data_IF_939662154577
#
_entry.id   IF_939662154577
#
_cell.length_a   1.000
_cell.length_b   1.000
_cell.length_c   1.000
_cell.angle_alpha   90.00
_cell.angle_beta   90.00
_cell.angle_gamma   90.00
#
_symmetry.space_group_name_H-M   'P 1'
#
loop_
_entity.id
_entity.type
_entity.pdbx_description
1 polymer ?
#
# COMPACT_ATOMS: atom_id res chain seq x y z
N UNK A 1 9.72 2.66 -16.06
CA UNK A 1 9.43 2.73 -14.58
C UNK A 1 8.34 1.68 -14.43
N UNK A 2 8.54 0.61 -13.35
CA UNK A 2 7.57 -0.36 -13.02
C UNK A 2 6.64 0.58 -11.88
N UNK A 3 5.50 0.15 -12.34
CA UNK A 3 4.28 0.98 -11.77
C UNK A 3 3.88 0.03 -10.23
N UNK A 4 3.62 0.26 -9.19
CA UNK A 4 2.94 -0.41 -8.18
C UNK A 4 1.40 -0.18 -8.04
N UNK A 5 0.77 -1.27 -8.15
CA UNK A 5 -0.70 -1.22 -7.56
C UNK A 5 -1.06 -1.56 -6.28
N UNK A 6 -1.44 -0.53 -5.41
CA UNK A 6 -1.95 -0.59 -4.05
C UNK A 6 -3.52 -1.49 -3.85
N UNK A 7 -3.81 -2.31 -3.78
CA UNK A 7 -5.34 -2.94 -3.23
C UNK A 7 -5.78 -2.77 -2.37
N UNK A 8 -6.86 -1.94 -1.85
CA UNK A 8 -7.45 -1.65 -0.59
C UNK A 8 -8.86 -2.42 -0.43
N UNK A 9 -8.59 -3.45 0.48
CA UNK A 9 -10.08 -3.88 0.76
C UNK A 9 -10.36 -3.34 1.92
N UNK A 10 -12.28 -3.10 1.88
CA UNK A 10 -12.93 -1.67 2.63
C UNK A 10 -13.78 -2.39 3.47
N UNK A 11 -13.90 -2.14 4.62
CA UNK A 11 -15.14 -2.88 5.37
C UNK A 11 -15.61 -1.56 6.30
N UNK A 12 -16.98 -1.31 6.06
CA UNK A 12 -17.54 -0.58 7.02
C UNK A 12 -16.81 0.95 7.01
N UNK A 13 -16.47 1.38 5.83
CA UNK A 13 -15.80 2.40 5.82
C UNK A 13 -14.74 2.96 6.02
N UNK A 14 -13.98 1.87 6.50
CA UNK A 14 -12.45 1.99 6.74
C UNK A 14 -11.52 0.90 6.06
N UNK A 15 -10.18 1.10 5.86
CA UNK A 15 -9.30 0.15 4.86
C UNK A 15 -9.16 -0.65 6.14
N UNK A 16 -9.63 -2.29 5.27
CA UNK A 16 -9.65 -3.36 6.28
C UNK A 16 -8.08 -3.97 5.94
N UNK A 17 -7.41 -4.32 4.48
CA UNK A 17 -6.26 -4.32 4.37
C UNK A 17 -6.25 -3.94 2.97
N UNK A 18 -4.89 -4.45 3.09
CA UNK A 18 -3.98 -3.38 1.71
C UNK A 18 -2.62 -4.87 0.88
N UNK A 19 -2.73 -4.54 0.01
CA UNK A 19 -1.91 -5.42 -0.54
C UNK A 19 -0.58 -4.46 -1.29
N UNK A 20 -0.15 -5.12 -2.20
CA UNK A 20 0.71 -4.45 -2.90
C UNK A 20 0.80 -5.48 -4.28
N UNK A 21 1.26 -5.39 -5.57
CA UNK A 21 1.52 -5.75 -6.83
C UNK A 21 2.12 -5.28 -7.49
N UNK A 22 3.16 -5.54 -8.69
CA UNK A 22 3.76 -5.19 -9.41
C UNK A 22 3.00 -5.23 -10.75
N UNK A 23 1.83 -5.82 -10.86
CA UNK A 23 1.30 -6.29 -12.09
C UNK A 23 -0.46 -5.45 -11.72
N UNK A 24 -0.61 -4.91 -12.88
CA UNK A 24 -2.30 -4.87 -12.76
C UNK A 24 -2.82 -5.89 -12.39
N UNK A 25 -4.04 -5.66 -11.00
CA UNK A 25 -4.96 -6.53 -10.81
C UNK A 25 -6.00 -6.64 -11.76
N UNK A 26 -6.12 -8.09 -12.16
CA UNK A 26 -7.31 -8.71 -13.19
C UNK A 26 -8.81 -8.58 -12.49
N UNK A 27 -9.98 -8.26 -13.11
CA UNK A 27 -11.02 -8.06 -12.48
C UNK A 27 -11.40 -9.60 -12.52
N UNK A 28 -12.05 -10.63 -11.40
CA UNK A 28 -12.47 -11.27 -11.35
C UNK A 28 -14.08 -11.60 -12.34
N UNK A 29 -14.18 -12.60 -12.88
CA UNK A 29 -15.31 -12.75 -13.88
C UNK A 29 -16.80 -12.33 -13.12
N UNK A 30 -16.56 -12.81 -11.16
CA UNK A 30 -18.17 -12.03 -10.95
C UNK A 30 -17.83 -10.90 -10.88
N UNK A 31 -17.24 -10.12 -11.23
CA UNK A 31 -17.44 -8.38 -11.21
C UNK A 31 -16.77 -7.88 -9.98
N UNK A 32 -16.78 -8.65 -8.60
CA UNK A 32 -16.93 -8.04 -7.43
C UNK A 32 -15.61 -8.40 -6.51
N UNK A 33 -14.67 -8.70 -7.55
CA UNK A 33 -13.23 -8.43 -7.16
C UNK A 33 -11.88 -9.03 -7.94
N UNK A 34 -11.19 -8.82 -7.56
CA UNK A 34 -10.16 -8.29 -8.18
C UNK A 34 -9.25 -10.04 -8.00
N UNK A 35 -8.23 -10.25 -8.51
CA UNK A 35 -7.29 -11.29 -8.31
C UNK A 35 -5.65 -10.56 -9.37
N UNK A 36 -4.53 -10.90 -7.70
CA UNK A 36 -3.47 -10.03 -8.76
C UNK A 36 -2.48 -11.14 -7.72
N UNK A 37 -0.99 -11.01 -8.08
CA UNK A 37 0.14 -11.03 -7.37
C UNK A 37 0.65 -10.54 -6.02
N UNK A 38 0.74 -10.86 -5.16
CA UNK A 38 0.65 -10.31 -3.85
C UNK A 38 2.97 -10.09 -3.95
N UNK A 39 2.82 -8.34 -3.82
CA UNK A 39 4.61 -8.56 -3.60
C UNK A 39 5.07 -8.88 -2.62
N UNK A 40 4.11 -8.61 -1.61
CA UNK A 40 5.17 -9.81 0.01
C UNK A 40 5.21 -11.25 -0.15
N UNK A 41 4.23 -11.78 -0.49
CA UNK A 41 3.87 -13.37 -0.31
C UNK A 41 4.48 -14.04 -1.35
N UNK A 42 4.39 -13.58 -2.70
CA UNK A 42 4.69 -13.99 -3.92
C UNK A 42 3.69 -14.86 -4.75
N UNK A 43 2.52 -15.06 -3.49
CA UNK A 43 1.27 -15.76 -3.82
C UNK A 43 0.20 -14.80 -4.48
N UNK A 44 -0.64 -15.92 -5.58
CA UNK A 44 -1.74 -15.43 -6.06
C UNK A 44 -3.07 -15.13 -4.94
N UNK A 45 -3.73 -13.82 -5.08
CA UNK A 45 -4.49 -13.27 -3.86
C UNK A 45 -5.60 -13.11 -5.26
N UNK A 46 -6.94 -14.24 -4.70
CA UNK A 46 -8.32 -13.61 -5.00
C UNK A 46 -8.82 -12.67 -3.89
N UNK A 47 -9.32 -11.58 -3.94
CA UNK A 47 -10.67 -10.45 -3.15
C UNK A 47 -11.81 -9.87 -3.69
N UNK A 48 -12.56 -10.70 -2.79
CA UNK A 48 -14.00 -10.11 -3.48
C UNK A 48 -14.42 -9.35 -2.33
N UNK A 49 -15.38 -8.20 -2.57
CA UNK A 49 -15.81 -7.22 -2.17
C UNK A 49 -15.77 -5.67 -2.21
N UNK A 50 -15.74 -4.85 -1.26
CA UNK A 50 -15.47 -3.63 -1.75
C UNK A 50 -13.62 -3.30 -1.79
N UNK A 51 -13.48 -2.86 -3.23
CA UNK A 51 -12.10 -2.69 -3.18
C UNK A 51 -11.71 -1.66 -3.87
N UNK A 52 -10.33 -0.62 -3.40
CA UNK A 52 -10.04 0.26 -4.31
C UNK A 52 -8.87 -0.13 -4.69
N UNK A 53 -8.23 0.06 -6.39
CA UNK A 53 -7.22 -0.34 -6.68
C UNK A 53 -6.27 0.81 -7.45
N UNK A 54 -5.22 1.60 -6.73
CA UNK A 54 -4.23 2.80 -6.95
C UNK A 54 -3.00 2.43 -7.56
N UNK A 55 -2.65 3.17 -8.48
CA UNK A 55 -1.23 3.22 -9.06
C UNK A 55 -0.64 3.76 -8.92
N UNK A 56 0.87 3.56 -8.77
CA UNK A 56 1.63 4.60 -7.89
C UNK A 56 3.06 4.22 -9.01
N UNK A 57 3.44 5.14 -9.33
CA UNK A 57 5.25 4.95 -9.55
C UNK A 57 6.05 4.76 -8.31
N UNK A 58 7.10 3.52 -8.48
CA UNK A 58 7.83 2.59 -7.27
C UNK A 58 8.03 3.91 -6.14
N UNK A 59 8.58 4.46 -6.61
CA UNK A 59 9.33 5.58 -5.95
C UNK A 59 8.01 6.39 -4.48
N UNK A 60 6.85 6.38 -5.15
CA UNK A 60 6.15 6.59 -3.73
C UNK A 60 5.00 5.94 -3.34
N UNK A 61 5.34 4.83 -3.66
CA UNK A 61 4.41 3.99 -3.13
C UNK A 61 4.78 3.45 -2.12
N UNK A 62 6.43 3.70 -2.28
CA UNK A 62 7.61 3.49 -0.39
C UNK A 62 7.00 3.67 0.54
N UNK A 63 6.83 5.63 0.24
CA UNK A 63 6.36 6.80 1.00
C UNK A 63 5.11 6.30 1.35
N UNK A 64 4.22 6.68 0.91
CA UNK A 64 2.91 6.21 1.48
C UNK A 64 3.06 5.29 2.33
N UNK A 65 3.54 3.99 2.25
CA UNK A 65 3.52 3.07 3.27
C UNK A 65 4.21 3.40 4.61
N UNK A 66 5.53 3.61 4.51
CA UNK A 66 6.10 4.37 5.32
C UNK A 66 5.51 5.30 6.54
N UNK A 67 4.83 6.32 5.68
CA UNK A 67 4.06 7.41 6.43
C UNK A 67 2.84 6.72 7.39
N UNK A 68 2.53 5.48 6.54
CA UNK A 68 1.15 4.83 7.40
C UNK A 68 1.85 3.85 8.26
N UNK A 69 2.85 3.16 8.50
CA UNK A 69 3.16 2.25 9.69
C UNK A 69 3.68 2.96 10.52
N UNK A 70 3.65 4.09 10.73
CA UNK A 70 4.10 5.01 12.30
C UNK A 70 6.12 5.25 11.97
N UNK A 71 6.39 4.48 10.52
CA UNK A 71 7.79 5.11 10.28
C UNK A 71 7.74 6.27 9.40
N UNK A 72 7.32 7.29 9.83
CA UNK A 72 8.05 8.69 9.46
C UNK A 72 9.83 8.38 9.64
N UNK A 73 10.44 8.95 8.79
CA UNK A 73 11.83 8.97 8.88
C UNK A 73 11.79 10.26 10.11
N UNK A 74 12.00 9.80 11.10
CA UNK A 74 12.20 10.57 12.71
C UNK A 74 13.21 11.50 12.15
N UNK A 75 13.06 12.64 12.79
CA UNK A 75 14.24 13.48 12.43
C UNK A 75 15.79 12.54 13.42
N UNK A 76 16.83 12.79 12.58
CA UNK A 76 17.21 11.52 12.43
C UNK A 76 18.04 12.15 14.16
N UNK A 77 18.55 10.93 14.83
CA UNK A 77 19.46 11.29 16.25
C UNK A 77 20.69 12.45 15.81
N UNK A 78 20.38 13.58 16.07
CA UNK A 78 21.10 15.17 15.72
C UNK A 78 20.77 16.31 16.10
N UNK A 79 19.01 16.36 16.26
CA UNK A 79 18.93 17.62 16.81
C UNK A 79 19.20 17.74 18.49
N UNK A 80 20.24 17.59 19.14
CA UNK A 80 20.35 18.01 20.59
C UNK A 80 19.68 19.17 20.85
N UNK A 81 18.94 19.12 21.61
CA UNK A 81 18.59 20.53 22.41
C UNK A 81 19.41 21.26 22.85
N UNK A 82 19.99 22.76 21.53
CA UNK A 82 20.57 23.81 22.29
C UNK A 82 19.17 24.48 22.71
N UNK A 83 18.98 24.48 24.42
CA UNK A 83 18.10 25.53 24.93
C UNK A 83 18.85 26.92 25.34
N UNK A 84 18.17 28.08 24.41
CA UNK A 84 18.57 29.37 24.87
C UNK A 84 19.15 29.56 26.49
N UNK A 85 19.97 30.45 25.96
CA UNK A 85 20.46 30.81 27.22
C UNK A 85 20.44 32.78 27.04
#
# INVERSE_FOLDING_TARGET
MKGIYVITMWSGGKPAKKWQSEGTPERLPTGTGVSFVSLDTKLRVEVIGSISVEEYESGRAELEMALRNGDAPGPGPGAESERLY
#
